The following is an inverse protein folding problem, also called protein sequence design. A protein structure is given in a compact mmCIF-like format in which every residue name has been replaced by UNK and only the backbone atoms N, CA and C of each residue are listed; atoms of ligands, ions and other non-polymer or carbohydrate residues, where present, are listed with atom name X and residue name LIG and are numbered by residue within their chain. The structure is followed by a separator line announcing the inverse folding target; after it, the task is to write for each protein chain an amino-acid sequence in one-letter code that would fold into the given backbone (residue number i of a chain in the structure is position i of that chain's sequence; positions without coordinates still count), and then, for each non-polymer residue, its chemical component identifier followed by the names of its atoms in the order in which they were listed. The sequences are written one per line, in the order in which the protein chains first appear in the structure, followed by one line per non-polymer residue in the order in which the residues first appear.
data_IF_166029182309
#
_entry.id   IF_166029182309
#
_cell.length_a   1.000
_cell.length_b   1.000
_cell.length_c   1.000
_cell.angle_alpha   90.00
_cell.angle_beta   90.00
_cell.angle_gamma   90.00
#
_symmetry.space_group_name_H-M   'P 1'
#
loop_
_entity.id
_entity.type
_entity.pdbx_description
1 polymer ?
#
# COMPACT_ATOMS: atom_id res chain seq x y z
N UNK A 1 23.13 15.86 -6.86
CA UNK A 1 21.85 16.62 -5.76
C UNK A 1 23.05 17.64 -5.48
N UNK A 2 22.52 19.14 -5.07
CA UNK A 2 23.38 20.23 -4.61
C UNK A 2 23.06 19.86 -3.00
N UNK A 3 23.97 19.67 -1.71
CA UNK A 3 23.86 19.66 -0.71
C UNK A 3 23.35 21.01 0.06
N UNK A 4 22.48 21.68 0.46
CA UNK A 4 21.98 23.11 1.03
C UNK A 4 22.33 23.55 2.93
N UNK A 5 23.65 22.51 3.11
CA UNK A 5 23.62 22.78 4.55
C UNK A 5 24.35 23.90 4.79
N UNK A 6 25.58 24.41 3.95
CA UNK A 6 25.89 25.55 3.71
C UNK A 6 24.95 26.81 3.95
N UNK A 7 23.71 26.73 3.30
CA UNK A 7 22.57 27.71 3.53
C UNK A 7 21.55 27.89 4.67
N UNK A 8 21.58 26.38 5.13
CA UNK A 8 20.63 26.43 6.66
C UNK A 8 21.69 26.36 7.74
N UNK A 9 23.08 26.54 8.35
CA UNK A 9 24.08 26.71 9.03
C UNK A 9 24.20 28.57 8.69
N UNK A 10 23.89 29.04 7.72
CA UNK A 10 23.91 30.52 7.33
C UNK A 10 22.84 30.95 7.91
N UNK A 11 21.47 30.48 7.70
CA UNK A 11 20.36 30.89 8.17
C UNK A 11 20.40 31.05 9.62
N UNK A 12 20.72 29.52 10.36
CA UNK A 12 20.70 29.02 11.67
C UNK A 12 21.78 30.40 12.58
N UNK A 13 22.54 30.41 11.74
CA UNK A 13 23.62 31.82 12.43
C UNK A 13 23.02 32.76 12.57
N UNK A 14 22.41 33.40 11.63
CA UNK A 14 21.26 34.69 11.37
C UNK A 14 20.63 34.56 12.24
N UNK A 15 19.86 33.98 12.41
CA UNK A 15 18.58 33.74 14.09
C UNK A 15 19.13 33.84 15.17
N UNK A 16 20.47 33.46 15.15
CA UNK A 16 21.13 33.86 16.07
C UNK A 16 21.57 35.00 16.37
N UNK A 17 21.99 35.52 15.70
CA UNK A 17 22.23 36.98 15.57
C UNK A 17 24.23 37.00 15.59
N UNK A 18 24.45 35.87 15.26
CA UNK A 18 25.95 35.82 15.80
C UNK A 18 26.68 35.80 14.39
N UNK A 19 28.48 35.93 14.43
CA UNK A 19 29.15 35.96 12.69
C UNK A 19 29.55 34.29 12.97
N UNK A 20 30.63 35.21 11.71
CA UNK A 20 30.93 33.59 11.52
C UNK A 20 32.23 33.33 11.76
N UNK A 21 32.89 34.31 12.73
CA UNK A 21 34.05 33.71 13.16
C UNK A 21 33.53 33.52 14.68
N UNK A 22 32.54 33.82 15.65
CA UNK A 22 31.93 33.06 16.65
C UNK A 22 31.37 32.00 16.79
N UNK A 23 30.70 31.37 15.31
CA UNK A 23 30.10 30.04 15.15
C UNK A 23 31.75 28.76 14.48
N UNK A 24 32.31 29.40 14.27
CA UNK A 24 34.01 28.99 13.85
C UNK A 24 34.47 28.87 15.58
N UNK A 25 34.90 29.44 16.28
CA UNK A 25 35.34 29.39 17.55
C UNK A 25 34.64 28.09 18.19
N UNK A 26 33.07 28.42 18.36
CA UNK A 26 32.34 27.41 18.73
C UNK A 26 32.63 26.02 18.77
N UNK A 27 32.45 25.84 17.31
CA UNK A 27 32.78 24.35 16.72
C UNK A 27 34.23 23.94 16.07
N UNK A 28 35.19 24.82 16.94
CA UNK A 28 36.41 24.32 16.81
C UNK A 28 37.46 24.41 15.26
N UNK A 29 36.78 25.54 14.21
CA UNK A 29 37.29 25.18 13.50
C UNK A 29 37.52 26.62 12.93
N UNK A 30 38.12 26.86 11.52
CA UNK A 30 38.94 28.46 11.02
C UNK A 30 37.62 28.86 10.28
N UNK A 31 37.91 30.56 10.40
CA UNK A 31 36.37 31.00 9.90
C UNK A 31 36.06 30.63 8.59
N UNK A 32 37.60 30.68 7.87
CA UNK A 32 37.44 30.16 6.49
C UNK A 32 36.75 28.73 6.16
N UNK A 33 36.70 27.78 6.84
CA UNK A 33 36.05 26.84 7.11
C UNK A 33 34.34 27.00 6.87
N UNK A 34 33.59 27.99 7.54
CA UNK A 34 32.52 28.01 7.95
C UNK A 34 31.96 28.97 6.59
N UNK A 35 32.53 30.06 6.33
CA UNK A 35 32.42 31.10 4.97
C UNK A 35 32.39 30.03 3.63
N UNK A 36 33.56 28.88 3.69
CA UNK A 36 33.13 27.87 2.77
C UNK A 36 32.49 27.04 2.20
N UNK A 37 31.67 26.63 3.97
CA UNK A 37 30.54 25.85 4.05
C UNK A 37 29.27 27.00 3.74
N UNK A 38 29.03 28.15 4.28
CA UNK A 38 27.91 28.99 4.00
C UNK A 38 28.02 29.52 2.46
N UNK A 39 28.75 29.07 1.81
CA UNK A 39 29.09 29.79 0.52
C UNK A 39 29.26 28.34 -0.96
N UNK A 40 28.77 27.27 -0.08
CA UNK A 40 28.74 25.81 -0.55
C UNK A 40 29.99 25.67 -1.54
N UNK A 41 30.82 25.92 -0.96
CA UNK A 41 32.83 26.04 -1.98
C UNK A 41 32.98 24.72 -0.91
N UNK A 42 32.54 24.39 0.13
CA UNK A 42 33.37 23.20 0.61
C UNK A 42 31.67 22.42 1.85
N UNK A 43 31.65 21.16 2.24
CA UNK A 43 31.05 20.71 3.38
C UNK A 43 31.23 20.86 4.43
N UNK A 44 30.60 20.87 5.57
CA UNK A 44 31.39 20.16 6.96
C UNK A 44 31.47 19.16 6.74
N UNK A 45 32.85 18.84 7.89
CA UNK A 45 33.58 16.96 8.03
C UNK A 45 31.87 16.09 8.93
N UNK A 46 31.75 14.98 7.76
CA UNK A 46 30.96 14.52 8.65
C UNK A 46 30.91 14.24 10.32
N UNK A 47 31.88 14.32 10.95
CA UNK A 47 32.46 14.11 12.15
C UNK A 47 32.20 15.76 12.98
N UNK A 48 31.61 17.07 11.77
CA UNK A 48 31.34 17.81 12.87
C UNK A 48 29.96 18.08 12.57
N UNK A 49 29.12 17.33 12.08
CA UNK A 49 27.99 17.53 12.10
C UNK A 49 26.90 17.40 13.37
N UNK A 50 27.10 16.26 13.95
CA UNK A 50 26.82 16.18 14.88
C UNK A 50 27.10 18.08 16.62
N UNK A 51 28.01 18.26 16.29
CA UNK A 51 28.39 19.55 17.14
C UNK A 51 27.71 20.11 16.45
N UNK A 52 27.53 20.95 15.41
CA UNK A 52 26.48 21.89 14.57
C UNK A 52 25.15 21.71 15.20
N UNK A 53 25.12 19.90 14.86
CA UNK A 53 23.21 20.10 15.02
C UNK A 53 23.02 20.80 16.65
N UNK A 54 24.09 19.89 17.87
CA UNK A 54 24.35 20.07 18.96
C UNK A 54 24.23 21.68 19.24
N UNK A 55 24.82 22.41 18.90
CA UNK A 55 25.40 24.05 18.78
C UNK A 55 23.58 25.05 18.68
N UNK A 56 23.31 24.28 17.14
CA UNK A 56 21.93 25.05 16.94
C UNK A 56 20.46 24.67 17.46
N UNK A 57 21.02 23.06 18.46
CA UNK A 57 19.68 22.33 19.03
C UNK A 57 18.76 22.16 18.03
N UNK A 58 19.37 21.70 16.59
CA UNK A 58 18.28 20.99 15.75
C UNK A 58 18.67 19.64 15.75
N UNK A 59 18.19 19.29 15.02
CA UNK A 59 17.81 17.08 14.61
C UNK A 59 19.32 17.29 13.56
N UNK A 60 19.84 16.33 13.05
CA UNK A 60 20.86 15.94 12.18
C UNK A 60 19.94 16.72 10.97
N UNK A 61 18.94 15.66 10.72
CA UNK A 61 18.38 15.67 9.76
C UNK A 61 17.94 17.31 9.16
N UNK A 62 17.40 18.05 9.84
CA UNK A 62 16.70 19.56 9.94
C UNK A 62 18.24 20.37 9.28
N UNK A 63 19.65 19.85 9.91
CA UNK A 63 20.90 20.38 9.77
C UNK A 63 20.76 20.38 7.98
N UNK A 64 21.00 18.90 7.52
CA UNK A 64 20.86 18.64 6.36
C UNK A 64 20.18 19.51 5.30
N UNK A 65 19.01 20.29 5.34
CA UNK A 65 17.66 20.45 4.68
C UNK A 65 17.48 19.57 4.15
N UNK A 66 17.52 18.28 4.34
CA UNK A 66 16.69 17.04 3.81
C UNK A 66 15.41 17.35 3.65
N UNK A 67 15.05 17.87 1.90
CA UNK A 67 13.78 17.84 1.51
C UNK A 67 13.32 17.02 1.78
N UNK A 68 12.53 16.17 2.82
CA UNK A 68 12.13 15.38 2.90
C UNK A 68 10.60 15.30 2.32
N UNK A 69 10.47 16.56 2.34
CA UNK A 69 8.85 17.11 1.30
C UNK A 69 9.21 16.86 -0.13
N UNK A 70 10.25 16.95 -0.51
CA UNK A 70 10.19 16.92 -2.32
C UNK A 70 10.65 16.01 -2.37
N UNK A 71 11.19 15.32 -1.39
CA UNK A 71 11.57 13.32 -1.67
C UNK A 71 10.10 13.06 -1.73
N UNK A 72 9.49 13.13 -0.59
CA UNK A 72 7.57 12.45 -0.51
C UNK A 72 7.42 13.13 -1.74
N UNK A 73 7.15 14.84 -1.98
CA UNK A 73 6.29 14.72 -3.24
C UNK A 73 6.57 13.96 -4.85
N UNK A 74 8.01 14.13 -4.96
CA UNK A 74 8.87 13.36 -5.64
C UNK A 74 8.33 11.81 -5.65
N UNK A 75 8.15 11.05 -4.67
CA UNK A 75 7.60 9.66 -4.52
C UNK A 75 6.64 9.78 -4.89
N UNK A 76 5.74 10.23 -3.84
CA UNK A 76 4.45 10.35 -4.99
C UNK A 76 3.93 10.37 -5.73
N UNK A 77 4.16 11.64 -6.67
CA UNK A 77 4.01 11.80 -8.06
C UNK A 77 4.46 10.58 -8.83
N UNK A 78 5.74 9.76 -8.45
CA UNK A 78 5.92 8.53 -9.14
C UNK A 78 4.98 7.63 -9.17
N UNK A 79 4.79 7.22 -7.67
CA UNK A 79 3.67 6.45 -7.54
C UNK A 79 2.17 6.59 -8.37
N UNK A 80 1.74 8.01 -8.24
CA UNK A 80 1.21 8.55 -9.09
C UNK A 80 0.49 8.43 -10.21
N UNK A 81 1.50 8.59 -10.79
CA UNK A 81 1.85 8.48 -12.68
C UNK A 81 1.80 6.74 -12.56
N UNK A 82 2.55 5.84 -11.64
CA UNK A 82 3.17 4.69 -12.09
C UNK A 82 1.16 3.94 -11.69
N UNK A 83 -0.02 4.37 -10.85
CA UNK A 83 -0.82 3.66 -10.64
C UNK A 83 -2.04 4.18 -11.65
N UNK A 84 -1.69 5.20 -12.37
CA UNK A 84 -2.60 5.23 -14.21
C UNK A 84 -2.41 4.09 -14.86
N UNK A 85 -1.30 3.00 -14.74
CA UNK A 85 -1.27 2.67 -15.66
C UNK A 85 -1.08 1.06 -14.96
N UNK A 86 -1.40 1.00 -13.48
CA UNK A 86 -1.70 -0.28 -12.81
C UNK A 86 -2.16 -1.53 -13.18
N UNK A 87 -3.36 -1.29 -13.85
CA UNK A 87 -4.32 -2.67 -14.64
C UNK A 87 -4.36 -2.30 -16.05
N UNK A 88 -3.75 -1.27 -16.58
CA UNK A 88 -3.71 -1.28 -18.24
C UNK A 88 -2.82 -1.41 -18.96
N UNK A 89 -1.67 -1.34 -18.51
CA UNK A 89 -0.09 -1.52 -18.86
C UNK A 89 0.73 -1.57 -17.44
N UNK A 90 0.77 -2.97 -16.54
CA UNK A 90 1.33 -3.50 -15.32
C UNK A 90 2.66 -3.23 -15.92
N UNK A 91 3.73 -3.74 -17.14
CA UNK A 91 4.87 -3.38 -17.42
C UNK A 91 5.23 -2.04 -17.18
N UNK A 92 4.52 -0.95 -17.95
CA UNK A 92 5.18 0.21 -17.61
C UNK A 92 4.77 0.49 -16.59
N UNK A 93 3.68 0.17 -15.78
CA UNK A 93 3.98 0.70 -14.01
C UNK A 93 5.39 0.39 -13.24
N UNK A 94 5.01 -0.84 -13.65
CA UNK A 94 6.41 -1.81 -12.72
C UNK A 94 7.82 -0.90 -13.29
N UNK A 95 7.92 -0.47 -14.59
CA UNK A 95 9.14 0.08 -14.84
C UNK A 95 9.22 1.98 -14.06
N UNK A 96 8.18 2.36 -14.31
CA UNK A 96 8.37 3.52 -13.19
C UNK A 96 8.18 3.46 -12.24
N UNK A 97 7.89 2.06 -11.39
CA UNK A 97 8.69 2.01 -9.49
C UNK A 97 10.02 1.52 -9.68
N UNK A 98 10.39 0.87 -10.52
CA UNK A 98 11.57 0.72 -10.37
C UNK A 98 13.04 1.40 -10.99
N UNK A 99 12.43 2.73 -11.95
CA UNK A 99 13.21 4.02 -12.25
C UNK A 99 13.04 4.57 -10.83
N UNK A 100 12.03 4.56 -10.28
CA UNK A 100 12.22 5.70 -8.99
C UNK A 100 12.72 4.48 -7.73
N UNK A 101 13.11 3.68 -7.52
CA UNK A 101 13.76 2.60 -6.60
C UNK A 101 14.93 3.02 -7.05
N UNK A 102 15.64 2.91 -8.66
CA UNK A 102 16.86 3.27 -8.47
C UNK A 102 17.52 4.68 -7.85
N UNK A 103 16.19 5.91 -8.07
CA UNK A 103 16.76 7.10 -7.13
C UNK A 103 16.43 7.15 -5.96
N UNK A 104 15.16 6.31 -5.13
CA UNK A 104 15.21 6.25 -3.57
C UNK A 104 15.21 5.00 -3.44
N UNK A 105 16.29 4.13 -3.40
CA UNK A 105 16.42 2.79 -3.22
C UNK A 105 15.71 2.13 -1.37
N UNK A 106 14.68 1.27 -1.60
CA UNK A 106 13.90 0.69 -1.03
C UNK A 106 12.90 1.58 0.14
N UNK A 107 12.73 2.46 -0.89
CA UNK A 107 11.63 3.25 -0.40
C UNK A 107 10.04 2.54 0.08
N UNK A 108 9.79 2.55 1.19
CA UNK A 108 8.32 1.61 1.43
C UNK A 108 7.39 1.93 0.48
N UNK A 109 7.19 3.01 0.28
CA UNK A 109 5.91 3.68 -0.68
C UNK A 109 6.08 3.06 -1.82
N UNK A 110 7.58 3.17 -2.41
CA UNK A 110 7.56 2.23 -3.71
C UNK A 110 7.59 1.28 -3.88
N UNK A 111 8.42 0.24 -3.22
CA UNK A 111 8.11 -0.46 -3.10
C UNK A 111 6.53 -1.80 -2.79
N UNK A 112 6.06 -0.78 -1.85
CA UNK A 112 4.65 -0.97 -1.49
C UNK A 112 3.30 -0.98 -3.33
N UNK A 113 3.77 -0.16 -4.02
CA UNK A 113 3.07 0.00 -5.58
C UNK A 113 3.79 -0.80 -6.02
N UNK A 114 5.00 -1.44 -5.73
CA UNK A 114 5.46 -2.49 -6.58
C UNK A 114 4.56 -3.82 -6.49
N UNK A 115 4.85 -4.19 -5.53
CA UNK A 115 3.59 -5.55 -5.11
C UNK A 115 2.58 -5.23 -6.20
N UNK A 116 2.00 -4.43 -6.09
CA UNK A 116 0.74 -4.57 -6.95
C UNK A 116 1.21 -4.67 -8.13
N UNK A 117 2.30 -4.78 -8.97
CA UNK A 117 2.12 -4.71 -10.41
C UNK A 117 2.93 -6.45 -10.82
N UNK A 118 3.50 -6.82 -9.40
CA UNK A 118 4.32 -8.03 -9.55
C UNK A 118 3.49 -9.69 -9.44
N UNK A 119 3.83 -9.99 -10.63
CA UNK A 119 3.32 -11.64 -10.71
C UNK A 119 4.17 -12.95 -10.22
N UNK A 120 2.72 -12.67 -8.78
CA UNK A 120 3.38 -13.29 -7.67
C UNK A 120 2.94 -14.89 -8.28
N UNK A 121 2.10 -14.95 -9.16
CA UNK A 121 1.96 -16.31 -9.61
C UNK A 121 3.18 -17.25 -10.56
N UNK A 122 3.71 -16.24 -11.21
CA UNK A 122 4.97 -16.50 -12.00
C UNK A 122 6.41 -16.53 -11.14
N UNK A 123 6.53 -15.83 -10.42
CA UNK A 123 7.65 -14.89 -10.04
C UNK A 123 7.36 -15.22 -8.56
N UNK A 124 7.07 -16.39 -7.26
CA UNK A 124 6.85 -16.00 -6.19
C UNK A 124 8.01 -15.27 -5.22
N UNK A 125 8.99 -16.07 -5.55
CA UNK A 125 10.18 -15.67 -4.76
C UNK A 125 10.20 -13.90 -4.75
N UNK A 126 9.93 -13.62 -5.78
CA UNK A 126 10.64 -12.10 -5.69
C UNK A 126 9.63 -11.22 -4.97
N UNK A 127 8.08 -11.51 -4.70
CA UNK A 127 7.23 -10.91 -4.28
C UNK A 127 7.18 -11.36 -2.52
N UNK A 128 7.70 -12.45 -2.20
CA UNK A 128 7.67 -12.99 -0.83
C UNK A 128 9.16 -11.93 -0.35
N UNK A 129 10.03 -11.75 -1.13
CA UNK A 129 11.54 -11.16 -1.01
C UNK A 129 11.25 -9.55 -0.48
N UNK A 130 10.25 -9.28 -1.52
CA UNK A 130 9.79 -7.18 -1.12
C UNK A 130 8.78 -7.35 -0.16
N UNK A 131 7.89 -8.20 -0.24
CA UNK A 131 6.54 -7.99 0.69
C UNK A 131 7.09 -8.37 1.96
N UNK A 132 8.01 -9.47 2.75
CA UNK A 132 8.46 -9.62 3.77
C UNK A 132 9.54 -8.95 4.30
N UNK A 133 10.47 -8.19 3.26
CA UNK A 133 10.88 -6.87 4.01
C UNK A 133 10.20 -5.55 4.43
N UNK A 134 9.28 -5.52 3.61
CA UNK A 134 8.51 -4.00 4.14
C UNK A 134 7.29 -4.91 5.34
N UNK A 135 7.13 -5.77 4.97
CA UNK A 135 6.45 -6.22 6.78
C UNK A 135 7.39 -6.24 8.04
N UNK A 136 8.65 -6.42 7.79
CA UNK A 136 9.68 -6.86 8.88
C UNK A 136 9.64 -5.15 9.17
N UNK A 137 9.83 -4.38 7.95
CA UNK A 137 10.71 -3.03 8.43
C UNK A 137 9.63 -1.81 8.30
N UNK A 138 8.89 -2.10 7.95
CA UNK A 138 8.01 -0.05 7.74
C UNK A 138 6.90 -0.45 9.28
N UNK A 139 6.99 0.86 9.63
CA UNK A 139 6.15 1.38 10.47
C UNK A 139 4.80 1.48 10.53
N UNK A 140 4.45 1.96 9.01
CA UNK A 140 3.16 2.44 8.61
C UNK A 140 1.94 0.80 8.63
N UNK A 141 1.21 0.91 9.28
CA UNK A 141 0.49 -0.19 9.09
C UNK A 141 -0.55 -0.68 8.10
N UNK A 142 -0.88 0.34 6.93
CA UNK A 142 -1.28 0.02 6.28
C UNK A 142 -0.60 -0.97 4.94
N UNK A 143 0.70 -0.18 4.87
CA UNK A 143 1.71 -0.82 4.31
C UNK A 143 2.07 -2.24 4.85
N UNK A 144 2.29 -2.28 5.88
CA UNK A 144 2.66 -3.44 6.71
C UNK A 144 1.33 -4.90 5.80
N UNK A 145 0.43 -4.54 6.60
CA UNK A 145 -1.01 -5.29 6.28
C UNK A 145 -0.85 -5.96 4.77
N UNK A 146 -0.57 -4.73 3.59
CA UNK A 146 -0.79 -4.86 2.71
C UNK A 146 0.56 -6.16 2.42
N UNK A 147 1.75 -5.58 2.48
CA UNK A 147 3.03 -6.50 2.35
C UNK A 147 2.40 -7.77 2.85
N UNK A 148 2.05 -8.20 4.32
CA UNK A 148 1.69 -9.30 4.65
C UNK A 148 0.98 -10.26 3.74
N UNK A 149 -0.35 -9.73 3.08
CA UNK A 149 -1.27 -10.19 2.40
C UNK A 149 -0.72 -10.80 0.91
N UNK A 150 0.16 -9.76 0.46
CA UNK A 150 0.94 -9.68 -1.00
C UNK A 150 2.02 -11.58 -0.38
N UNK A 151 2.52 -11.20 0.40
CA UNK A 151 3.46 -12.48 1.01
C UNK A 151 2.68 -13.60 1.20
N UNK A 152 1.20 -13.79 1.84
CA UNK A 152 0.53 -14.79 1.67
C UNK A 152 0.33 -15.20 0.64
N UNK A 153 -0.32 -14.81 -0.23
CA UNK A 153 -0.48 -14.84 -1.93
C UNK A 153 0.80 -15.79 -2.47
N UNK A 154 1.81 -15.20 -2.20
CA UNK A 154 2.85 -15.59 -2.79
C UNK A 154 3.30 -16.95 -2.38
N UNK A 155 3.98 -16.72 -1.20
CA UNK A 155 3.71 -18.34 -0.25
C UNK A 155 3.00 -19.59 -0.86
N UNK A 156 1.67 -18.86 -0.65
CA UNK A 156 0.44 -20.52 -0.98
C UNK A 156 0.89 -20.27 -3.04
N UNK A 157 1.20 -19.99 -3.29
CA UNK A 157 1.29 -19.93 -5.03
C UNK A 157 2.83 -20.32 -5.38
N UNK A 158 3.41 -20.35 -4.20
CA UNK A 158 4.62 -21.35 -4.06
C UNK A 158 4.50 -22.64 -3.55
N UNK A 159 3.44 -22.76 -3.02
CA UNK A 159 2.72 -24.09 -2.18
C UNK A 159 3.28 -24.02 -1.26
N UNK A 160 3.93 -23.33 -0.70
CA UNK A 160 4.12 -22.96 1.42
C UNK A 160 3.17 -22.04 1.82
N UNK A 161 2.38 -23.11 2.30
CA UNK A 161 0.75 -23.12 2.77
C UNK A 161 1.14 -22.49 4.21
N UNK A 162 1.95 -23.35 5.05
CA UNK A 162 2.78 -23.13 6.76
C UNK A 162 3.11 -21.40 6.38
N UNK A 163 3.77 -21.09 5.77
CA UNK A 163 4.21 -19.65 5.45
C UNK A 163 3.00 -18.76 5.01
N UNK A 164 2.74 -18.93 4.12
CA UNK A 164 1.25 -18.08 3.80
C UNK A 164 0.40 -17.97 5.37
N UNK A 165 -0.19 -19.08 5.73
CA UNK A 165 -0.67 -18.85 6.88
C UNK A 165 0.04 -17.90 8.08
N UNK A 166 1.05 -17.78 8.34
CA UNK A 166 1.72 -17.71 9.05
C UNK A 166 1.71 -16.09 9.19
N UNK A 167 1.90 -15.68 7.27
CA UNK A 167 1.32 -14.24 7.36
C UNK A 167 0.34 -13.53 7.36
N UNK A 168 -0.81 -14.53 7.46
CA UNK A 168 -2.18 -14.29 7.30
C UNK A 168 -2.44 -13.95 8.96
N UNK A 169 -1.93 -14.73 9.66
CA UNK A 169 -2.45 -14.82 11.54
C UNK A 169 -1.67 -13.04 11.80
N UNK A 170 -0.89 -12.81 11.34
CA UNK A 170 -0.01 -11.28 11.57
C UNK A 170 -0.84 -10.29 11.44
N UNK A 171 -2.16 -10.39 10.36
CA UNK A 171 -3.46 -9.30 9.67
C UNK A 171 -3.86 -9.38 10.96
N UNK A 172 -4.27 -8.20 11.54
CA UNK A 172 -5.49 -7.83 12.39
C UNK A 172 -6.60 -8.06 12.09
N UNK A 173 -7.95 -9.17 12.69
CA UNK A 173 -9.05 -9.20 12.63
C UNK A 173 -9.68 -7.60 12.92
N UNK A 174 -10.42 -6.55 12.11
CA UNK A 174 -10.86 -5.23 12.21
C UNK A 174 -12.35 -5.82 12.59
N UNK A 175 -13.09 -5.29 13.74
CA UNK A 175 -14.28 -5.09 14.11
C UNK A 175 -14.92 -4.09 14.00
N UNK A 176 -14.15 -2.62 14.02
CA UNK A 176 -14.39 -1.45 13.41
C UNK A 176 -13.20 -0.77 12.73
N UNK A 177 -13.31 0.09 11.91
CA UNK A 177 -12.55 0.80 10.94
C UNK A 177 -12.53 2.17 11.36
N UNK A 178 -11.20 2.88 10.70
CA UNK A 178 -11.52 4.80 11.08
C UNK A 178 -12.59 4.91 10.42
N UNK A 179 -12.49 4.44 9.13
CA UNK A 179 -13.80 5.08 8.26
C UNK A 179 -15.37 5.49 9.22
N UNK A 180 -15.43 4.20 9.93
CA UNK A 180 -16.60 3.92 10.49
C UNK A 180 -16.85 4.83 11.86
N UNK A 181 -15.52 4.67 12.51
CA UNK A 181 -15.90 5.72 13.72
C UNK A 181 -15.78 7.23 13.35
N UNK A 182 -15.41 7.53 11.87
CA UNK A 182 -15.31 9.10 11.56
C UNK A 182 -16.71 9.46 10.56
N UNK A 183 -17.20 8.55 10.82
CA UNK A 183 -18.90 8.34 10.07
C UNK A 183 -19.46 8.35 11.37
N UNK A 184 -19.70 7.99 12.52
CA UNK A 184 -20.01 8.51 13.74
C UNK A 184 -19.66 9.71 14.73
N UNK A 185 -18.42 9.61 14.65
CA UNK A 185 -18.20 11.00 15.57
C UNK A 185 -18.36 12.38 15.23
N UNK A 186 -17.85 12.50 13.86
CA UNK A 186 -17.53 13.68 12.99
C UNK A 186 -18.66 14.12 12.67
N UNK A 187 -18.66 15.26 11.87
CA UNK A 187 -19.83 16.22 11.70
C UNK A 187 -19.68 16.99 9.95
N UNK A 188 -20.73 17.11 9.09
CA UNK A 188 -20.40 17.89 8.11
C UNK A 188 -20.04 17.01 6.69
N UNK A 189 -18.72 17.48 6.35
CA UNK A 189 -18.34 17.05 4.92
C UNK A 189 -17.63 15.52 5.18
N UNK A 190 -16.63 15.67 6.11
CA UNK A 190 -15.99 14.62 6.59
C UNK A 190 -16.42 13.15 7.14
N UNK A 191 -17.85 13.43 7.97
CA UNK A 191 -18.76 12.44 8.36
C UNK A 191 -18.94 11.13 6.58
N UNK A 192 -19.64 12.25 6.12
CA UNK A 192 -20.47 12.04 4.79
C UNK A 192 -19.28 11.17 3.97
N UNK A 193 -18.50 11.63 3.50
CA UNK A 193 -17.03 11.03 3.09
C UNK A 193 -16.56 9.79 3.50
N UNK A 194 -16.42 9.48 4.75
CA UNK A 194 -16.45 8.77 5.81
C UNK A 194 -17.29 7.46 5.53
N UNK A 195 -18.84 7.98 5.71
CA UNK A 195 -19.40 6.63 5.74
C UNK A 195 -19.86 6.70 4.30
N UNK A 196 -19.97 7.17 3.44
CA UNK A 196 -20.24 6.76 1.96
C UNK A 196 -18.67 5.71 1.37
N UNK A 197 -17.62 6.19 1.90
CA UNK A 197 -16.24 5.02 1.53
C UNK A 197 -16.87 3.72 2.43
N UNK A 198 -16.64 3.64 3.54
CA UNK A 198 -16.94 2.59 4.12
C UNK A 198 -18.25 2.26 3.69
N UNK A 199 -19.00 2.45 3.15
CA UNK A 199 -20.78 1.31 2.87
C UNK A 199 -19.94 0.87 1.74
N UNK A 200 -19.31 1.58 1.06
CA UNK A 200 -18.70 1.13 -0.93
C UNK A 200 -17.77 -0.30 -0.37
N UNK A 201 -16.67 -0.15 0.51
CA UNK A 201 -15.72 -1.22 1.01
C UNK A 201 -16.69 -2.38 2.17
N UNK A 202 -17.35 -2.14 2.48
CA UNK A 202 -18.23 -3.06 3.47
C UNK A 202 -18.79 -3.66 2.49
N UNK A 203 -19.19 -3.62 0.96
CA UNK A 203 -20.65 -4.09 0.17
C UNK A 203 -19.73 -4.98 -0.51
N UNK A 204 -18.19 -4.66 -1.04
CA UNK A 204 -17.21 -5.05 -2.21
C UNK A 204 -16.80 -6.10 -0.92
N UNK A 205 -16.17 -6.15 0.12
CA UNK A 205 -16.18 -7.12 0.93
C UNK A 205 -17.06 -8.28 0.81
N UNK A 206 -18.24 -8.12 1.26
CA UNK A 206 -19.65 -9.14 1.75
C UNK A 206 -19.49 -9.47 0.04
N UNK A 207 -19.50 -9.05 -0.72
CA UNK A 207 -19.42 -9.31 -2.25
C UNK A 207 -18.40 -10.93 -2.20
N UNK A 208 -17.63 -10.20 -2.79
CA UNK A 208 -16.00 -11.32 -2.93
C UNK A 208 -16.41 -12.56 -1.50
N UNK A 209 -16.85 -12.04 -0.11
CA UNK A 209 -17.13 -13.58 0.81
C UNK A 209 -18.52 -14.09 0.22
N UNK A 210 -18.82 -13.50 -0.57
CA UNK A 210 -20.38 -14.82 -0.93
C UNK A 210 -19.95 -15.53 -1.97
N UNK A 211 -18.70 -14.63 -2.74
CA UNK A 211 -18.30 -15.53 -4.04
C UNK A 211 -17.75 -16.48 -3.47
N UNK A 212 -16.88 -16.34 -2.28
CA UNK A 212 -16.01 -17.41 -1.94
C UNK A 212 -16.73 -18.43 -1.19
N UNK A 213 -17.64 -18.13 -0.61
CA UNK A 213 -18.78 -19.28 -0.21
C UNK A 213 -19.20 -20.16 -0.72
N UNK A 214 -20.05 -19.74 -2.42
CA UNK A 214 -20.28 -19.97 -3.31
C UNK A 214 -19.20 -21.29 -4.09
N UNK A 215 -17.95 -20.88 -3.97
CA UNK A 215 -16.79 -21.70 -4.42
C UNK A 215 -16.61 -22.93 -3.52
N UNK A 216 -17.07 -22.46 -2.28
CA UNK A 216 -16.86 -23.78 -1.24
C UNK A 216 -17.78 -24.82 -1.38
N UNK A 217 -18.36 -24.17 -1.72
CA UNK A 217 -20.00 -25.19 -1.37
C UNK A 217 -20.43 -26.12 -3.07
N UNK A 218 -19.45 -25.12 -3.97
CA UNK A 218 -19.67 -25.80 -5.03
C UNK A 218 -18.02 -26.92 -4.87
N UNK A 219 -17.14 -26.63 -4.35
CA UNK A 219 -16.16 -28.05 -3.80
C UNK A 219 -16.16 -28.68 -2.91
N UNK A 220 -17.59 -28.46 -2.41
CA UNK A 220 -18.70 -29.52 -1.44
C UNK A 220 -19.81 -30.66 -2.07
N UNK A 221 -19.45 -30.22 -3.16
CA UNK A 221 -20.45 -30.46 -4.45
C UNK A 221 -22.04 -30.21 -4.00
N UNK A 222 -22.34 -28.82 -3.79
CA UNK A 222 -23.63 -28.49 -3.22
C UNK A 222 -24.25 -27.29 -4.49
N UNK A 223 -24.52 -27.76 -5.48
CA UNK A 223 -24.51 -27.14 -6.42
C UNK A 223 -25.65 -25.91 -6.55
N UNK A 224 -27.26 -26.88 -5.76
CA UNK A 224 -27.92 -25.77 -5.59
C UNK A 224 -27.62 -24.60 -4.69
N UNK A 225 -26.89 -24.67 -3.45
CA UNK A 225 -26.89 -23.79 -2.73
C UNK A 225 -25.05 -22.69 -3.33
N UNK A 226 -24.81 -23.47 -3.73
CA UNK A 226 -23.55 -22.61 -4.79
C UNK A 226 -24.60 -21.76 -5.44
N UNK A 227 -25.19 -21.92 -6.43
CA UNK A 227 -26.30 -21.28 -6.98
C UNK A 227 -26.95 -20.47 -6.24
N UNK A 228 -27.68 -20.74 -5.20
CA UNK A 228 -28.42 -20.23 -4.68
C UNK A 228 -27.62 -18.23 -3.57
N UNK A 229 -26.29 -18.99 -3.51
CA UNK A 229 -25.12 -17.52 -2.93
C UNK A 229 -25.21 -17.17 -3.93
N UNK A 230 -24.80 -16.86 -5.71
CA UNK A 230 -24.36 -16.26 -6.02
C UNK A 230 -26.03 -15.35 -6.53
N UNK A 231 -26.65 -16.00 -6.53
CA UNK A 231 -28.54 -15.79 -6.92
C UNK A 231 -28.19 -13.98 -5.65
N UNK A 232 -28.08 -14.71 -4.34
CA UNK A 232 -28.17 -13.19 -3.69
C UNK A 232 -27.04 -12.21 -3.74
N UNK A 233 -25.90 -12.80 -4.31
CA UNK A 233 -25.13 -11.40 -4.67
C UNK A 233 -25.09 -10.80 -6.09
N UNK A 234 -25.91 -11.21 -6.87
CA UNK A 234 -26.85 -10.63 -8.37
C UNK A 234 -27.46 -9.56 -7.49
N UNK A 235 -28.28 -9.90 -6.13
CA UNK A 235 -29.40 -9.47 -5.61
C UNK A 235 -28.87 -7.90 -5.62
N UNK A 236 -28.29 -8.03 -4.43
CA UNK A 236 -27.04 -7.19 -3.97
C UNK A 236 -26.93 -6.02 -4.33
N UNK A 237 -25.80 -6.58 -5.74
CA UNK A 237 -25.18 -5.68 -6.99
C UNK A 237 -26.31 -5.01 -7.60
N UNK A 238 -27.49 -5.17 -8.19
CA UNK A 238 -28.71 -4.71 -8.59
C UNK A 238 -29.43 -3.70 -7.83
N UNK A 239 -29.33 -3.65 -6.32
CA UNK A 239 -29.59 -2.90 -5.24
C UNK A 239 -28.49 -1.51 -5.02
N UNK A 240 -27.01 -1.50 -5.01
CA UNK A 240 -26.53 -1.12 -5.50
C UNK A 240 -26.21 -0.35 -6.62
N UNK A 241 -26.46 -0.81 -7.31
CA UNK A 241 -26.50 0.11 -8.89
C UNK A 241 -27.33 1.55 -8.54
N UNK A 242 -28.47 0.92 -8.76
CA UNK A 242 -29.53 2.10 -8.45
C UNK A 242 -29.09 3.04 -7.71
N UNK A 243 -28.25 2.53 -6.16
CA UNK A 243 -27.73 4.15 -5.71
C UNK A 243 -26.69 5.00 -6.23
N UNK A 244 -25.94 4.14 -7.03
CA UNK A 244 -24.74 5.06 -7.15
C UNK A 244 -24.44 4.62 -8.55
N UNK A 245 -25.35 5.98 -9.91
CA UNK A 245 -25.12 5.86 -11.66
C UNK A 245 -23.73 5.99 -12.13
N UNK A 246 -22.73 5.97 -11.16
CA UNK A 246 -21.48 6.60 -11.41
C UNK A 246 -20.15 5.14 -11.42
N UNK A 247 -20.75 4.03 -10.67
CA UNK A 247 -20.06 2.34 -10.51
C UNK A 247 -20.25 1.64 -11.41
N UNK A 248 -19.09 1.52 -12.39
CA UNK A 248 -19.41 0.47 -13.23
C UNK A 248 -19.41 -1.30 -12.84
N UNK A 249 -20.56 -1.65 -12.39
CA UNK A 249 -20.43 -3.20 -11.99
C UNK A 249 -20.45 -3.91 -12.47
N UNK A 250 -20.50 -4.00 -14.25
CA UNK A 250 -20.57 -5.04 -15.44
C UNK A 250 -19.46 -5.68 -14.54
N UNK A 251 -18.55 -5.71 -14.90
CA UNK A 251 -17.63 -6.95 -14.37
C UNK A 251 -17.80 -7.80 -13.60
N UNK A 252 -18.14 -7.37 -12.25
CA UNK A 252 -19.44 -8.42 -11.55
C UNK A 252 -20.02 -9.05 -11.57
N UNK A 253 -21.19 -8.30 -12.43
CA UNK A 253 -22.29 -8.85 -12.95
C UNK A 253 -21.53 -10.29 -14.25
N UNK A 254 -20.99 -9.82 -14.68
CA UNK A 254 -20.25 -10.78 -16.14
C UNK A 254 -19.71 -11.67 -15.48
N UNK A 255 -18.80 -11.63 -14.61
CA UNK A 255 -18.21 -13.04 -13.64
C UNK A 255 -19.46 -13.59 -13.23
N UNK A 256 -20.27 -13.02 -12.38
CA UNK A 256 -20.88 -13.85 -11.41
C UNK A 256 -22.08 -15.18 -12.96
N UNK A 257 -22.16 -14.29 -13.74
CA UNK A 257 -23.35 -14.59 -14.77
C UNK A 257 -22.98 -16.02 -15.48
N UNK A 258 -21.38 -15.83 -15.77
CA UNK A 258 -20.29 -16.82 -16.25
C UNK A 258 -20.21 -18.02 -15.02
N UNK A 259 -20.08 -17.68 -13.78
CA UNK A 259 -20.20 -18.97 -12.97
C UNK A 259 -21.19 -19.55 -12.78
N UNK A 260 -22.37 -19.08 -13.01
CA UNK A 260 -23.60 -19.34 -12.93
C UNK A 260 -24.01 -20.22 -13.88
N UNK A 261 -23.82 -19.96 -15.24
CA UNK A 261 -23.73 -21.03 -16.69
C UNK A 261 -23.56 -21.99 -16.72
N UNK A 262 -21.79 -21.66 -16.16
CA UNK A 262 -20.81 -23.25 -15.63
C UNK A 262 -21.39 -24.39 -14.71
N UNK A 263 -22.26 -23.40 -13.79
CA UNK A 263 -22.82 -24.63 -12.92
C UNK A 263 -23.72 -24.93 -12.69
N UNK A 264 -24.59 -24.49 -14.12
CA UNK A 264 -25.90 -24.87 -14.16
C UNK A 264 -25.53 -25.90 -15.21
N UNK A 265 -24.33 -25.62 -16.27
CA UNK A 265 -24.03 -26.76 -17.33
C UNK A 265 -23.74 -28.19 -16.72
N UNK A 266 -22.77 -27.82 -15.36
CA UNK A 266 -22.67 -29.00 -14.40
C UNK A 266 -23.41 -29.92 -14.37
N UNK A 267 -24.04 -29.25 -13.46
CA UNK A 267 -25.61 -30.09 -13.05
C UNK A 267 -26.78 -30.42 -14.15
N UNK A 268 -26.46 -30.45 -15.75
CA UNK A 268 -27.33 -30.97 -16.65
C UNK A 268 -26.11 -32.33 -17.12
N UNK A 269 -25.05 -32.02 -17.03
CA UNK A 269 -24.03 -33.29 -17.48
C UNK A 269 -23.95 -34.31 -16.55
N UNK A 270 -24.56 -33.82 -15.08
CA UNK A 270 -24.87 -35.10 -13.40
C UNK A 270 -26.02 -36.33 -13.76
N UNK A 271 -25.50 -37.31 -14.45
CA UNK A 271 -26.35 -38.28 -14.28
C UNK A 271 -27.21 -38.24 -13.15
N UNK A 272 -28.56 -38.62 -13.19
CA UNK A 272 -29.38 -38.40 -11.84
C UNK A 272 -28.89 -40.04 -10.97
N UNK A 273 -28.38 -39.60 -10.04
CA UNK A 273 -27.98 -40.26 -8.91
C UNK A 273 -29.12 -41.45 -8.92
N UNK A 274 -28.79 -42.41 -9.01
CA UNK A 274 -29.81 -43.70 -9.41
C UNK A 274 -30.31 -43.97 -7.31
N UNK A 275 -31.56 -43.33 -7.08
CA UNK A 275 -32.24 -43.44 -6.02
C UNK A 275 -32.43 -44.93 -5.72
N UNK A 276 -31.24 -45.02 -4.47
CA UNK A 276 -31.35 -46.57 -3.68
C UNK A 276 -32.29 -47.37 -4.01
N UNK A 277 -32.33 -48.40 -4.52
CA UNK A 277 -33.11 -49.75 -3.72
C UNK A 277 -32.35 -50.29 -2.37
N UNK A 278 -33.73 -50.08 -1.49
CA UNK A 278 -34.06 -51.21 -0.63
C UNK A 278 -34.90 -51.02 0.41
N UNK A 279 -35.76 -51.86 0.87
CA UNK A 279 -35.36 -53.41 0.57
C UNK A 279 -36.38 -54.06 -0.55
#
# INVERSE_FOLDING_TARGET
MKLSIGNKIRDLRRERGITQEQLADRIGVSFQAVSKWENGIALPDITLVPALAGYFQISIDELFTFRQEEIRQNIDEICREACKYRETDPIKSRKLLEEGLQKYPYHDTLLHHLLYVMNYTENPEETISVAGRLAERTDNPAIKYDALRFLAYACHAKGDDISALAAIEQLPEITFTKLTEMAFLLTGKTKREAAEKQKWISFENMLQMMVKTAECREEAGDIPAALSEMDRALQLLSVMEKEEKTADLTVYQDYLHRQMERLRSARSNTPPQATGHQP
#
